data_IF_938817589234
#
_entry.id   IF_938817589234
#
_cell.length_a   1.000
_cell.length_b   1.000
_cell.length_c   1.000
_cell.angle_alpha   90.00
_cell.angle_beta   90.00
_cell.angle_gamma   90.00
#
_symmetry.space_group_name_H-M   'P 1'
#
loop_
_entity.id
_entity.type
_entity.pdbx_description
1 polymer ?
#
# COMPACT_ATOMS: atom_id res chain seq x y z
N UNK A 1 3.35 20.24 6.41
CA UNK A 1 2.32 20.19 7.52
C UNK A 1 0.63 20.14 7.63
N UNK A 2 0.20 20.31 6.53
CA UNK A 2 -1.40 19.52 6.43
C UNK A 2 -1.48 17.94 6.43
N UNK A 3 -1.01 17.02 5.99
CA UNK A 3 -1.22 15.47 6.55
C UNK A 3 -1.44 15.31 7.34
N UNK A 4 -0.54 15.71 8.33
CA UNK A 4 -0.34 15.35 10.08
C UNK A 4 -1.86 15.80 10.71
N UNK A 5 -1.94 16.99 10.45
CA UNK A 5 -3.44 17.69 11.08
C UNK A 5 -4.84 17.07 10.75
N UNK A 6 -4.82 17.18 9.13
CA UNK A 6 -5.83 16.66 8.87
C UNK A 6 -6.08 14.98 8.34
N UNK A 7 -5.01 14.31 7.87
CA UNK A 7 -5.26 12.80 7.78
C UNK A 7 -4.93 11.91 9.15
N UNK A 8 -3.88 12.38 9.66
CA UNK A 8 -3.58 10.94 11.17
C UNK A 8 -4.89 11.17 11.98
N UNK A 9 -5.02 10.37 12.50
CA UNK A 9 -5.81 9.83 13.29
C UNK A 9 -7.44 9.83 13.37
N UNK A 10 -7.93 10.06 11.90
CA UNK A 10 -9.31 10.17 11.80
C UNK A 10 -9.78 8.75 11.07
N UNK A 11 -10.47 8.11 11.44
CA UNK A 11 -11.32 6.63 11.51
C UNK A 11 -11.23 6.60 9.84
N UNK A 12 -10.89 5.90 9.17
CA UNK A 12 -11.37 5.71 7.72
C UNK A 12 -11.61 4.21 8.28
N UNK A 13 -13.03 4.35 7.31
CA UNK A 13 -13.32 2.63 6.51
C UNK A 13 -13.55 2.82 5.37
N UNK A 14 -13.07 3.33 4.16
CA UNK A 14 -12.50 3.03 2.62
C UNK A 14 -11.99 2.21 3.07
N UNK A 15 -11.67 1.58 1.94
CA UNK A 15 -10.61 -0.19 2.21
C UNK A 15 -9.36 0.19 1.38
N UNK A 16 -9.70 0.98 0.12
CA UNK A 16 -8.77 1.18 -0.66
C UNK A 16 -8.00 2.53 -0.30
N UNK A 17 -8.34 3.00 0.92
CA UNK A 17 -7.95 4.22 1.31
C UNK A 17 -6.86 3.66 2.66
N UNK A 18 -7.54 2.40 3.33
CA UNK A 18 -6.90 1.95 4.38
C UNK A 18 -5.72 0.63 3.72
N UNK A 19 -5.88 0.47 2.41
CA UNK A 19 -4.82 -0.29 1.09
C UNK A 19 -3.68 0.65 1.03
N UNK A 20 -3.99 1.92 0.92
CA UNK A 20 -3.19 2.82 0.43
C UNK A 20 -2.19 3.13 2.29
N UNK A 21 -3.14 2.82 3.05
CA UNK A 21 -2.64 3.25 4.28
C UNK A 21 -1.25 2.52 4.24
N UNK A 22 -1.76 0.96 4.32
CA UNK A 22 -0.78 -0.07 4.58
C UNK A 22 0.20 -0.18 3.40
N UNK A 23 0.33 0.08 2.36
CA UNK A 23 1.45 0.28 1.25
C UNK A 23 2.31 1.17 1.70
N UNK A 24 1.55 2.86 1.90
CA UNK A 24 3.06 3.47 2.58
C UNK A 24 3.37 3.36 3.93
N UNK A 25 2.70 2.62 4.80
CA UNK A 25 3.63 1.76 6.11
C UNK A 25 4.32 1.22 6.02
N UNK A 26 4.06 0.21 4.70
CA UNK A 26 5.20 -0.75 4.32
C UNK A 26 6.28 -0.04 3.54
N UNK A 27 6.54 0.95 3.18
CA UNK A 27 7.03 1.90 2.01
C UNK A 27 8.04 2.32 2.87
N UNK A 28 7.89 2.87 4.66
CA UNK A 28 8.57 3.84 5.47
C UNK A 28 10.07 2.92 5.94
N UNK A 29 10.06 1.29 5.70
CA UNK A 29 11.11 1.21 5.69
C UNK A 29 11.87 1.28 4.78
N UNK A 30 11.26 1.84 3.62
CA UNK A 30 12.77 2.47 2.85
C UNK A 30 13.14 3.54 2.19
N UNK A 31 11.78 4.78 2.31
CA UNK A 31 11.67 6.02 2.06
C UNK A 31 10.95 6.56 3.22
N UNK A 32 11.59 7.76 3.66
CA UNK A 32 10.91 8.88 4.49
C UNK A 32 9.88 9.39 3.89
N UNK A 33 8.88 9.94 5.15
CA UNK A 33 7.75 10.37 5.00
C UNK A 33 7.20 11.37 4.21
N UNK A 34 8.45 12.69 3.86
CA UNK A 34 8.43 13.69 2.95
C UNK A 34 8.81 13.02 0.90
N UNK A 35 9.22 12.13 1.60
CA UNK A 35 9.91 11.06 -0.06
C UNK A 35 8.57 10.80 -0.40
N UNK A 36 7.99 9.84 0.45
CA UNK A 36 6.43 8.88 -0.18
C UNK A 36 5.46 9.92 -0.30
N UNK A 37 5.14 11.19 0.39
CA UNK A 37 3.93 12.47 -0.18
C UNK A 37 4.50 12.73 -1.20
N UNK A 38 5.91 13.21 -1.75
CA UNK A 38 6.35 13.77 -2.89
C UNK A 38 6.18 12.95 -3.99
N UNK A 39 6.27 11.51 -3.48
CA UNK A 39 5.50 10.24 -4.73
C UNK A 39 4.86 10.19 -5.01
N UNK A 40 3.77 10.10 -3.69
CA UNK A 40 2.54 9.57 -3.98
C UNK A 40 1.53 9.22 -5.08
N UNK A 41 1.59 10.24 -5.81
CA UNK A 41 0.98 10.13 -7.32
C UNK A 41 1.60 9.34 -7.82
N UNK A 42 2.74 8.80 -8.33
CA UNK A 42 3.85 7.71 -8.32
C UNK A 42 2.93 6.52 -8.15
N UNK A 43 2.92 6.25 -6.93
CA UNK A 43 2.50 4.82 -5.95
C UNK A 43 1.39 4.48 -6.61
N UNK A 44 -0.01 5.95 -6.35
CA UNK A 44 -1.60 5.58 -7.06
C UNK A 44 -1.16 4.92 -8.69
N UNK A 45 -0.43 5.55 -9.47
CA UNK A 45 -0.25 4.71 -10.85
C UNK A 45 0.14 3.32 -10.87
N UNK A 46 1.49 3.44 -9.99
CA UNK A 46 2.03 1.79 -9.92
C UNK A 46 1.01 0.95 -9.49
N UNK A 47 0.05 0.99 -8.15
CA UNK A 47 -0.58 0.35 -7.12
C UNK A 47 -2.01 0.63 -7.67
N UNK A 48 -2.71 0.59 -8.95
CA UNK A 48 -3.71 1.05 -9.48
C UNK A 48 -4.81 1.53 -8.74
N UNK A 49 -4.28 2.70 -8.29
CA UNK A 49 -5.10 3.95 -7.10
C UNK A 49 -5.20 2.99 -5.84
N UNK A 50 -4.59 2.00 -5.53
CA UNK A 50 -4.53 1.20 -4.01
C UNK A 50 -5.88 0.44 -4.14
N UNK A 51 -6.76 0.27 -5.22
CA UNK A 51 -7.31 -1.23 -5.20
C UNK A 51 -7.11 -2.47 -5.22
N UNK A 52 -7.08 -3.16 -3.93
CA UNK A 52 -6.91 -4.17 -3.71
C UNK A 52 -7.20 -5.22 -4.69
N UNK A 53 -8.49 -5.49 -5.14
CA UNK A 53 -8.57 -6.56 -6.40
C UNK A 53 -7.95 -6.06 -7.53
N UNK A 54 -7.31 -5.23 -7.84
CA UNK A 54 -6.76 -4.58 -8.94
C UNK A 54 -5.15 -5.09 -8.68
N UNK A 55 -4.79 -4.89 -7.68
CA UNK A 55 -3.40 -5.15 -7.30
C UNK A 55 -2.94 -6.67 -7.09
N UNK A 56 -4.10 -7.48 -6.59
CA UNK A 56 -4.15 -8.81 -6.49
C UNK A 56 -3.75 -9.38 -7.69
N UNK A 57 -4.04 -8.83 -8.91
CA UNK A 57 -4.35 -9.34 -10.17
C UNK A 57 -2.70 -8.98 -11.20
N UNK A 58 -1.64 -8.33 -10.46
CA UNK A 58 -0.39 -7.36 -11.44
C UNK A 58 0.52 -8.83 -11.32
N UNK A 59 0.76 -8.82 -12.55
CA UNK A 59 1.75 -9.59 -12.79
C UNK A 59 3.01 -9.34 -12.17
N UNK A 60 3.71 -9.82 -11.15
CA UNK A 60 4.63 -10.30 -10.03
C UNK A 60 6.03 -9.91 -11.20
N UNK A 61 6.50 -10.91 -11.99
CA UNK A 61 7.34 -10.98 -13.18
C UNK A 61 7.83 -9.68 -14.08
N UNK A 62 6.99 -8.83 -14.40
CA UNK A 62 6.71 -8.11 -15.06
C UNK A 62 6.66 -6.48 -14.29
N UNK A 63 6.24 -6.25 -12.82
CA UNK A 63 6.74 -5.47 -12.10
C UNK A 63 7.66 -5.28 -11.52
N UNK A 64 8.33 -6.23 -11.34
CA UNK A 64 10.04 -6.34 -10.60
C UNK A 64 10.86 -6.47 -11.26
N UNK A 65 10.64 -6.32 -13.35
CA UNK A 65 11.27 -6.15 -14.16
C UNK A 65 12.14 -5.02 -13.82
N UNK A 66 13.87 -5.15 -13.78
CA UNK A 66 14.31 -3.79 -13.90
C UNK A 66 13.92 -2.54 -14.83
N UNK A 67 14.23 -1.52 -14.28
CA UNK A 67 13.76 -0.14 -15.23
C UNK A 67 12.31 0.01 -15.20
N UNK A 68 11.01 -0.98 -14.43
CA UNK A 68 9.97 -0.15 -13.94
C UNK A 68 9.90 0.48 -13.24
N UNK A 69 8.99 1.55 -13.42
CA UNK A 69 8.82 2.47 -12.19
C UNK A 69 8.57 1.83 -10.76
N UNK A 70 8.11 0.52 -11.24
CA UNK A 70 7.63 -0.07 -9.32
C UNK A 70 9.01 -0.65 -8.92
N UNK A 71 10.03 -1.16 -9.96
CA UNK A 71 11.53 -1.86 -9.33
C UNK A 71 11.79 -0.42 -8.95
N UNK A 72 11.76 0.74 -9.37
CA UNK A 72 12.47 1.93 -9.04
C UNK A 72 11.82 2.68 -7.41
N UNK A 73 10.98 2.10 -7.05
CA UNK A 73 10.16 2.94 -5.96
C UNK A 73 10.68 1.67 -4.74
N UNK A 74 10.74 0.84 -4.25
CA UNK A 74 10.64 0.14 -3.73
C UNK A 74 11.70 -1.69 -4.17
N UNK A 75 12.14 -2.10 -3.18
CA UNK A 75 12.72 -3.31 -3.40
C UNK A 75 11.83 -4.35 -3.52
N UNK A 76 11.96 -5.02 -4.16
CA UNK A 76 11.32 -6.48 -4.79
C UNK A 76 10.62 -6.93 -3.50
N UNK A 77 11.28 -6.97 -2.56
CA UNK A 77 10.73 -8.21 -1.20
C UNK A 77 9.22 -7.44 -0.74
N UNK A 78 9.53 -6.08 -1.11
CA UNK A 78 8.22 -5.11 -0.71
C UNK A 78 7.16 -5.21 -1.57
N UNK A 79 7.67 -4.80 -3.33
CA UNK A 79 6.49 -5.32 -3.99
C UNK A 79 5.46 -6.57 -4.18
N UNK A 80 6.63 -7.45 -3.51
CA UNK A 80 5.70 -9.00 -3.25
C UNK A 80 4.67 -9.27 -2.22
N UNK A 81 5.44 -8.06 -0.93
CA UNK A 81 5.01 -8.83 0.11
C UNK A 81 3.41 -7.41 -0.48
N UNK A 82 3.36 -6.15 -0.94
CA UNK A 82 2.46 -5.59 -1.30
C UNK A 82 1.15 -6.52 -2.12
N UNK A 83 1.78 -6.83 -2.86
CA UNK A 83 0.48 -7.70 -3.76
C UNK A 83 0.38 -8.51 -3.39
N UNK A 84 0.82 -9.67 -2.47
CA UNK A 84 0.24 -10.59 -1.75
C UNK A 84 -0.75 -10.46 -0.76
N UNK A 85 -0.46 -9.07 0.33
CA UNK A 85 -1.34 -8.46 1.12
C UNK A 85 -2.75 -8.16 0.11
N UNK A 86 -2.42 -7.60 -1.08
CA UNK A 86 -3.72 -7.40 -1.56
C UNK A 86 -4.32 -8.73 -2.24
N UNK A 87 -4.06 -9.62 -2.42
CA UNK A 87 -4.70 -11.57 -2.72
C UNK A 87 -5.27 -11.51 -1.65
N UNK A 88 -4.89 -11.09 -0.28
CA UNK A 88 -5.54 -11.39 1.16
C UNK A 88 -6.55 -10.79 1.60
N UNK A 89 -6.56 -9.18 1.18
CA UNK A 89 -7.80 -8.44 1.40
C UNK A 89 -8.96 -8.83 0.22
N UNK A 90 -8.28 -9.03 -0.74
CA UNK A 90 -9.00 -8.93 -2.01
C UNK A 90 -10.19 -10.26 -1.87
N UNK A 91 -9.76 -11.67 -0.58
CA UNK A 91 -10.30 -12.54 -0.37
C UNK A 91 -11.60 -12.45 0.77
N UNK A 92 -11.47 -11.14 1.26
CA UNK A 92 -12.31 -10.58 2.68
C UNK A 92 -13.33 -9.73 1.76
N UNK A 93 -14.96 -10.35 2.67
CA UNK A 93 -16.28 -9.42 2.47
C UNK A 93 -16.06 -8.17 2.98
N UNK A 94 -16.64 -7.29 2.18
CA UNK A 94 -16.77 -5.93 2.31
C UNK A 94 -17.39 -5.25 3.86
N UNK A 95 -17.49 -6.53 4.90
CA UNK A 95 -18.53 -6.22 6.05
C UNK A 95 -17.59 -6.79 7.09
N UNK A 96 -15.98 -6.89 6.84
CA UNK A 96 -15.14 -7.78 7.72
C UNK A 96 -14.10 -6.18 7.85
N UNK A 97 -14.68 -5.24 9.22
CA UNK A 97 -14.16 -4.26 9.33
C UNK A 97 -12.32 -4.81 9.68
N UNK A 98 -12.38 -6.08 9.25
CA UNK A 98 -10.33 -6.11 10.22
C UNK A 98 -9.74 -5.58 9.50
N UNK A 99 -9.49 -4.80 8.49
CA UNK A 99 -8.42 -3.91 7.73
C UNK A 99 -7.61 -3.23 9.31
N UNK A 100 -8.53 -2.26 9.97
CA UNK A 100 -8.34 -1.61 11.18
C UNK A 100 -7.56 -2.36 12.48
N UNK A 101 -7.99 -3.43 12.30
CA UNK A 101 -7.49 -4.70 12.97
C UNK A 101 -6.23 -5.54 13.02
N UNK A 102 -5.89 -5.64 11.26
CA UNK A 102 -4.44 -6.21 11.04
C UNK A 102 -3.83 -5.05 10.92
N UNK A 103 -3.68 -3.75 11.35
CA UNK A 103 -3.45 -2.08 10.95
C UNK A 103 -2.30 -2.52 12.32
N UNK A 104 -3.04 -3.65 13.27
CA UNK A 104 -2.29 -3.52 14.53
C UNK A 104 -1.18 -5.10 14.58
N UNK A 105 -1.66 -5.98 13.75
CA UNK A 105 -1.01 -6.99 13.69
C UNK A 105 0.29 -6.94 12.97
N UNK A 106 0.31 -6.76 11.44
CA UNK A 106 1.15 -6.30 10.28
C UNK A 106 3.14 -5.56 10.31
N UNK A 107 2.03 -4.69 11.70
CA UNK A 107 3.44 -3.36 11.93
C UNK A 107 4.43 -4.33 13.19
N UNK A 108 4.72 -5.24 12.93
CA UNK A 108 5.76 -5.85 14.01
C UNK A 108 6.70 -5.88 13.03
N UNK A 109 7.65 -5.11 12.90
CA UNK A 109 9.15 -4.72 13.00
C UNK A 109 9.80 -5.92 14.61
#
# INVERSE_FOLDING_TARGET
>A
ATFHDEEWGVPVHDDKKLFELLVLSSALSELSWPAILSKRHIFREVFADFDPVAVSKINEKKMMTPGTTASSLLSDQKLRGIIENARQISKWEPRDYRLAVFYCHILNI
#
